data_IF_921752708617
#
_entry.id   IF_921752708617
#
_cell.length_a   1.000
_cell.length_b   1.000
_cell.length_c   1.000
_cell.angle_alpha   90.00
_cell.angle_beta   90.00
_cell.angle_gamma   90.00
#
_symmetry.space_group_name_H-M   'P 1'
#
loop_
_entity.id
_entity.type
_entity.pdbx_description
1 polymer ?
#
# COMPACT_ATOMS: atom_id res chain seq x y z
N UNK A 1 -18.75 -30.29 2.14
CA UNK A 1 -18.65 -31.32 3.15
C UNK A 1 -19.89 -31.76 2.49
N UNK A 2 -20.17 -33.44 2.83
CA UNK A 2 -21.36 -33.70 2.45
C UNK A 2 -22.50 -34.47 3.67
N UNK A 3 -23.34 -33.83 3.38
CA UNK A 3 -24.47 -33.79 4.73
C UNK A 3 -25.60 -35.03 3.82
N UNK A 4 -25.68 -36.25 4.50
CA UNK A 4 -26.80 -36.90 3.84
C UNK A 4 -27.82 -37.31 4.64
N UNK A 5 -28.95 -37.00 3.93
CA UNK A 5 -30.57 -37.26 4.87
C UNK A 5 -30.77 -38.43 4.01
N UNK A 6 -31.41 -39.21 4.24
CA UNK A 6 -32.04 -40.24 3.55
C UNK A 6 -33.76 -40.22 3.85
N UNK A 7 -34.66 -40.35 2.38
CA UNK A 7 -35.99 -40.55 2.67
C UNK A 7 -36.24 -40.91 1.35
N UNK A 8 -37.09 -42.18 1.19
CA UNK A 8 -37.21 -43.19 0.00
C UNK A 8 -36.36 -43.08 -1.50
N UNK A 9 -35.51 -44.13 -0.91
CA UNK A 9 -35.61 -45.34 -2.24
C UNK A 9 -35.49 -45.20 -4.04
N UNK A 10 -34.84 -43.92 -3.98
CA UNK A 10 -34.44 -43.84 -5.92
C UNK A 10 -33.42 -43.53 -5.06
N UNK A 11 -32.04 -43.46 -6.01
CA UNK A 11 -30.76 -42.90 -6.24
C UNK A 11 -31.18 -41.69 -7.21
N UNK A 12 -31.30 -40.46 -6.96
CA UNK A 12 -31.37 -39.55 -7.77
C UNK A 12 -30.19 -38.52 -7.25
N UNK A 13 -28.94 -38.97 -7.81
CA UNK A 13 -27.32 -37.81 -8.12
C UNK A 13 -28.28 -37.04 -8.52
N UNK A 14 -28.59 -35.94 -7.79
CA UNK A 14 -28.36 -34.32 -7.95
C UNK A 14 -26.94 -33.71 -8.07
N UNK A 15 -26.55 -33.96 -9.32
CA UNK A 15 -25.48 -33.49 -10.08
C UNK A 15 -25.68 -32.07 -9.74
N UNK A 16 -24.81 -31.27 -8.95
CA UNK A 16 -24.92 -29.60 -8.62
C UNK A 16 -23.84 -29.36 -9.81
N UNK A 17 -24.47 -29.04 -10.92
CA UNK A 17 -23.86 -28.24 -12.42
C UNK A 17 -23.52 -26.89 -11.51
N UNK A 18 -22.32 -26.74 -10.92
CA UNK A 18 -21.77 -25.67 -10.60
C UNK A 18 -21.07 -25.24 -11.92
N UNK A 19 -21.61 -24.90 -12.71
CA UNK A 19 -21.20 -23.93 -13.85
C UNK A 19 -19.79 -22.92 -13.13
N UNK A 20 -18.58 -23.36 -13.86
CA UNK A 20 -17.44 -22.42 -13.59
C UNK A 20 -18.00 -20.61 -13.44
N UNK A 21 -17.85 -20.50 -12.16
CA UNK A 21 -18.57 -19.25 -11.72
C UNK A 21 -16.95 -18.26 -13.03
N UNK A 22 -17.49 -17.63 -13.71
CA UNK A 22 -16.60 -16.39 -14.34
C UNK A 22 -15.39 -15.80 -13.77
N UNK A 23 -14.38 -16.70 -13.89
CA UNK A 23 -13.08 -15.99 -12.75
C UNK A 23 -12.48 -15.08 -13.17
N UNK A 24 -12.25 -14.85 -14.11
CA UNK A 24 -12.04 -14.01 -14.95
C UNK A 24 -11.76 -12.29 -14.77
N UNK A 25 -11.05 -11.54 -14.42
CA UNK A 25 -11.03 -10.49 -14.15
C UNK A 25 -11.88 -9.51 -15.63
N UNK A 26 -12.45 -8.88 -15.44
CA UNK A 26 -12.77 -7.78 -16.55
C UNK A 26 -11.38 -6.87 -17.11
N UNK A 27 -12.02 -6.72 -18.85
CA UNK A 27 -11.07 -6.37 -19.78
C UNK A 27 -10.81 -5.11 -19.20
N UNK A 28 -11.95 -4.25 -18.69
CA UNK A 28 -11.56 -2.79 -18.20
C UNK A 28 -11.65 -2.78 -16.82
N UNK A 29 -11.31 -1.91 -15.95
CA UNK A 29 -11.01 -1.72 -15.13
C UNK A 29 -12.83 -1.13 -14.27
N UNK A 30 -13.59 -1.22 -13.96
CA UNK A 30 -15.15 -0.52 -13.48
C UNK A 30 -14.59 0.63 -12.18
N UNK A 31 -15.36 1.81 -12.40
CA UNK A 31 -15.42 2.86 -11.70
C UNK A 31 -14.92 3.41 -12.40
N UNK A 32 -13.80 4.57 -10.86
CA UNK A 32 -13.02 5.79 -11.64
C UNK A 32 -11.77 5.61 -11.11
N UNK A 33 -10.82 4.95 -12.04
CA UNK A 33 -9.57 4.98 -12.10
C UNK A 33 -8.85 6.12 -11.92
N UNK A 34 -9.02 7.37 -12.49
CA UNK A 34 -8.67 8.88 -12.87
C UNK A 34 -9.58 9.11 -12.30
N UNK A 35 -8.24 10.46 -12.05
CA UNK A 35 -8.70 11.79 -10.94
C UNK A 35 -8.43 13.26 -11.85
N UNK A 36 -9.06 14.02 -12.02
CA UNK A 36 -8.56 14.86 -12.24
C UNK A 36 -7.39 16.09 -11.98
N UNK A 37 -7.09 16.21 -10.91
CA UNK A 37 -5.76 16.47 -10.11
C UNK A 37 -4.84 15.55 -9.86
N UNK A 38 -3.72 14.20 -10.73
CA UNK A 38 -3.25 13.39 -10.03
C UNK A 38 -1.82 13.72 -9.39
N UNK A 39 -1.49 13.38 -8.65
CA UNK A 39 -0.05 13.30 -7.94
C UNK A 39 1.04 12.62 -8.85
N UNK A 40 0.31 11.35 -9.05
CA UNK A 40 0.81 10.24 -9.63
C UNK A 40 -0.40 9.33 -9.94
N UNK A 41 0.49 9.11 -11.57
CA UNK A 41 -0.28 8.33 -13.09
C UNK A 41 0.25 7.34 -12.95
N UNK A 42 -0.52 6.04 -13.12
CA UNK A 42 -0.03 4.66 -13.42
C UNK A 42 -1.09 4.67 -15.12
N UNK A 43 0.07 4.49 -16.24
CA UNK A 43 -0.60 3.64 -17.51
C UNK A 43 -0.16 2.55 -17.97
N UNK A 44 -1.22 1.49 -18.29
CA UNK A 44 -1.02 0.55 -18.78
C UNK A 44 0.61 -0.62 -18.49
N UNK A 45 0.55 -0.45 -16.70
CA UNK A 45 1.72 -0.58 -16.16
C UNK A 45 1.24 -2.60 -16.59
N UNK A 46 2.62 -3.15 -16.43
CA UNK A 46 2.95 -4.46 -16.93
C UNK A 46 4.15 -5.10 -16.02
N UNK A 47 3.64 -6.33 -15.55
CA UNK A 47 4.95 -6.64 -14.78
C UNK A 47 5.40 -8.02 -15.01
N UNK A 48 6.34 -8.80 -15.29
CA UNK A 48 5.99 -10.05 -15.29
C UNK A 48 7.41 -10.49 -14.79
N UNK A 49 7.75 -11.63 -14.13
CA UNK A 49 8.79 -12.44 -13.66
C UNK A 49 9.17 -13.58 -14.47
N UNK A 50 10.93 -14.04 -14.52
CA UNK A 50 11.45 -14.70 -15.74
C UNK A 50 10.90 -16.06 -15.72
N UNK A 51 10.38 -16.76 -14.65
CA UNK A 51 9.92 -17.68 -14.35
C UNK A 51 8.38 -17.62 -13.98
N UNK A 52 7.58 -16.60 -14.12
CA UNK A 52 6.15 -16.59 -13.76
C UNK A 52 5.46 -17.17 -15.11
N UNK A 53 4.64 -18.12 -14.77
CA UNK A 53 3.61 -18.79 -15.72
C UNK A 53 2.52 -17.41 -16.33
N UNK A 54 2.83 -16.39 -15.06
CA UNK A 54 1.51 -15.47 -15.89
C UNK A 54 1.99 -14.09 -15.07
N UNK A 55 1.99 -13.13 -15.67
CA UNK A 55 2.08 -11.83 -15.37
C UNK A 55 1.87 -11.65 -13.80
N UNK A 56 2.54 -10.93 -13.44
CA UNK A 56 2.23 -10.11 -11.54
C UNK A 56 0.77 -9.15 -11.82
N UNK A 57 1.35 -8.57 -12.96
CA UNK A 57 0.64 -6.97 -13.14
C UNK A 57 0.34 -7.37 -14.26
N UNK A 58 -1.39 -7.29 -14.76
CA UNK A 58 -1.43 -8.02 -16.45
C UNK A 58 -2.26 -6.27 -16.84
N UNK A 59 -1.84 -5.15 -17.47
CA UNK A 59 -2.28 -3.96 -17.57
C UNK A 59 -3.27 -3.06 -16.63
N UNK A 60 -2.51 -2.44 -15.40
CA UNK A 60 -3.16 -1.91 -14.85
C UNK A 60 -2.61 -0.17 -14.76
N UNK A 61 -3.78 0.97 -15.10
CA UNK A 61 -4.27 2.14 -14.83
C UNK A 61 -4.52 3.03 -14.18
N UNK A 62 -4.42 3.64 -12.94
CA UNK A 62 -4.73 3.99 -12.07
C UNK A 62 -3.72 5.34 -11.79
N UNK A 63 -4.66 6.56 -11.28
CA UNK A 63 -4.36 7.12 -10.70
C UNK A 63 -3.91 7.71 -8.71
N UNK A 64 -3.20 8.39 -8.49
CA UNK A 64 -2.90 8.52 -7.09
C UNK A 64 -3.34 10.36 -6.69
N UNK A 65 -4.27 10.19 -6.56
CA UNK A 65 -4.91 11.88 -6.44
C UNK A 65 -4.05 12.44 -4.92
N UNK A 66 -4.13 13.81 -5.10
CA UNK A 66 -2.95 14.82 -3.92
C UNK A 66 -4.15 14.39 -2.88
N UNK A 67 -3.51 14.28 -1.60
CA UNK A 67 -3.72 14.21 -0.42
C UNK A 67 -4.88 13.42 0.11
N UNK A 68 -5.45 12.43 -0.42
CA UNK A 68 -6.21 11.01 -0.53
C UNK A 68 -5.07 10.54 0.04
N UNK A 69 -6.29 8.86 0.25
CA UNK A 69 -5.68 7.75 0.77
C UNK A 69 -6.59 6.71 -0.23
N UNK A 70 -5.75 6.24 -0.81
CA UNK A 70 -5.91 4.84 -2.21
C UNK A 70 -5.53 3.83 -1.35
N UNK A 71 -6.34 2.98 -0.68
CA UNK A 71 -6.21 1.71 -0.57
C UNK A 71 -6.19 0.30 -1.54
N UNK A 72 -5.05 -0.23 -1.69
CA UNK A 72 -5.18 -1.40 -3.15
C UNK A 72 -6.03 -2.51 -1.86
N UNK A 73 -6.89 -3.31 -2.37
CA UNK A 73 -6.83 -4.39 -1.41
C UNK A 73 -7.16 -5.76 -2.27
N UNK A 74 -7.82 -7.19 -1.74
CA UNK A 74 -7.46 -8.21 -2.97
C UNK A 74 -6.97 -9.41 -2.18
N UNK A 75 -7.09 -10.77 -2.90
CA UNK A 75 -7.10 -11.66 -2.26
C UNK A 75 -5.34 -11.60 -2.14
N UNK A 76 -4.63 -12.65 -1.29
CA UNK A 76 -3.15 -12.67 -1.50
C UNK A 76 -2.39 -13.51 -3.02
N UNK A 77 -1.30 -12.52 -3.27
CA UNK A 77 -0.92 -12.87 -4.95
C UNK A 77 -1.58 -12.19 -6.02
N UNK A 78 -2.14 -11.54 -5.87
CA UNK A 78 -3.41 -10.92 -6.99
C UNK A 78 -2.14 -9.41 -7.04
N UNK A 79 -1.21 -8.84 -7.03
CA UNK A 79 0.11 -8.41 -7.61
C UNK A 79 0.28 -6.81 -6.41
N UNK A 80 -0.74 -6.77 -5.24
CA UNK A 80 -1.02 -5.01 -4.63
C UNK A 80 0.15 -4.96 -4.78
N UNK A 81 1.10 -5.87 -3.91
CA UNK A 81 2.59 -5.15 -3.52
C UNK A 81 3.95 -5.00 -4.28
N UNK A 82 3.31 -6.00 -5.63
CA UNK A 82 4.17 -6.09 -6.86
C UNK A 82 4.03 -4.56 -7.40
N UNK A 83 2.53 -3.74 -7.68
CA UNK A 83 2.41 -2.37 -8.58
C UNK A 83 2.56 -1.78 -7.42
N UNK A 84 2.60 -2.19 -5.96
CA UNK A 84 3.05 -1.08 -5.27
C UNK A 84 4.26 -0.36 -5.06
N UNK A 85 5.39 -1.57 -5.54
CA UNK A 85 6.55 -1.18 -6.15
C UNK A 85 7.08 -0.74 -7.07
N UNK A 86 6.25 -0.87 -8.26
CA UNK A 86 6.82 -0.08 -9.22
C UNK A 86 6.54 1.26 -9.30
N UNK A 87 5.96 1.87 -8.31
CA UNK A 87 5.47 3.15 -7.94
C UNK A 87 6.90 4.19 -7.32
N UNK A 88 8.11 3.38 -7.05
CA UNK A 88 9.18 3.78 -6.09
C UNK A 88 10.12 2.85 -6.89
N UNK A 89 10.15 2.22 -8.28
CA UNK A 89 11.03 1.84 -8.94
C UNK A 89 11.97 0.96 -7.74
N UNK A 90 11.29 -0.20 -7.06
CA UNK A 90 11.81 -0.94 -6.03
C UNK A 90 12.14 -2.71 -6.63
N UNK A 91 11.31 -2.87 -8.01
CA UNK A 91 10.81 -3.87 -8.77
C UNK A 91 12.62 -4.01 -9.46
N UNK A 92 12.98 -2.65 -10.27
CA UNK A 92 14.06 -3.21 -10.87
C UNK A 92 15.28 -3.66 -10.16
N UNK A 93 14.98 -3.28 -9.01
CA UNK A 93 16.05 -4.28 -7.92
C UNK A 93 16.07 -5.93 -7.76
N UNK A 94 14.71 -6.16 -8.23
CA UNK A 94 14.30 -7.97 -8.01
C UNK A 94 14.86 -8.47 -9.67
N UNK A 95 15.58 -9.18 -9.76
CA UNK A 95 16.50 -10.34 -10.70
C UNK A 95 15.24 -10.90 -11.71
N UNK A 96 14.98 -10.90 -13.00
CA UNK A 96 14.28 -11.41 -13.90
C UNK A 96 12.85 -10.53 -14.21
N UNK A 97 12.78 -9.54 -12.99
CA UNK A 97 11.80 -8.55 -12.84
C UNK A 97 11.61 -7.46 -13.96
N UNK A 98 10.52 -7.54 -14.98
CA UNK A 98 10.41 -6.84 -16.24
C UNK A 98 9.29 -6.18 -16.04
N UNK A 99 9.35 -4.33 -16.03
CA UNK A 99 8.28 -3.72 -15.61
C UNK A 99 7.91 -2.97 -17.11
N UNK A 100 6.97 -2.60 -17.26
CA UNK A 100 6.46 -1.68 -18.56
C UNK A 100 5.26 -1.17 -18.63
N UNK A 101 5.30 0.01 -19.21
CA UNK A 101 3.83 1.09 -18.65
C UNK A 101 4.86 2.35 -18.44
N UNK A 102 3.84 3.61 -18.54
CA UNK A 102 4.17 4.91 -17.69
C UNK A 102 3.85 5.12 -16.65
N UNK A 103 4.71 5.08 -15.91
CA UNK A 103 4.39 6.04 -14.16
C UNK A 103 4.89 7.36 -14.68
N UNK A 104 4.27 8.54 -13.95
CA UNK A 104 4.52 10.11 -13.84
C UNK A 104 4.46 10.72 -12.75
N UNK A 105 5.31 11.02 -12.03
CA UNK A 105 5.05 11.70 -10.71
C UNK A 105 4.97 13.38 -11.21
N UNK A 106 4.13 13.97 -10.61
CA UNK A 106 4.04 15.29 -10.51
C UNK A 106 4.40 16.14 -12.41
N UNK A 107 4.31 15.44 -13.20
CA UNK A 107 4.31 15.54 -14.80
C UNK A 107 5.91 14.92 -15.66
N UNK A 108 6.43 14.37 -14.36
CA UNK A 108 7.81 13.46 -14.78
C UNK A 108 7.79 12.11 -14.34
N UNK A 109 8.47 11.44 -16.04
CA UNK A 109 8.14 9.91 -15.76
C UNK A 109 9.61 9.38 -15.31
N UNK A 110 8.55 8.55 -13.81
CA UNK A 110 9.99 8.38 -13.19
C UNK A 110 10.96 7.27 -13.68
N UNK A 111 10.66 6.32 -14.57
CA UNK A 111 11.60 5.77 -15.82
C UNK A 111 12.52 6.60 -16.96
N UNK A 112 12.29 7.84 -16.70
CA UNK A 112 13.11 8.57 -17.43
C UNK A 112 14.61 8.55 -17.10
N UNK A 113 15.21 8.66 -18.81
CA UNK A 113 17.12 8.10 -18.19
C UNK A 113 17.89 9.16 -17.19
N UNK A 114 17.49 9.88 -17.10
CA UNK A 114 18.10 11.12 -16.03
C UNK A 114 16.96 10.77 -14.93
N UNK A 115 16.37 10.07 -14.58
CA UNK A 115 15.94 10.13 -12.97
C UNK A 115 16.78 9.37 -12.08
N UNK A 116 17.26 10.04 -11.20
CA UNK A 116 18.24 9.39 -10.54
C UNK A 116 16.85 9.19 -9.47
N UNK A 117 17.56 7.82 -8.88
CA UNK A 117 16.63 6.65 -8.24
C UNK A 117 16.86 7.39 -6.53
N UNK A 118 17.91 7.81 -6.28
CA UNK A 118 17.74 8.61 -5.13
C UNK A 118 16.79 9.64 -4.47
N UNK A 119 16.16 10.41 -5.58
CA UNK A 119 15.86 11.65 -5.70
C UNK A 119 14.18 11.08 -5.63
N UNK A 120 13.99 10.17 -6.66
CA UNK A 120 12.77 9.64 -6.76
C UNK A 120 12.41 8.93 -5.13
N UNK A 121 13.10 8.32 -4.82
CA UNK A 121 12.88 7.61 -3.11
C UNK A 121 12.91 8.43 -2.68
N UNK A 122 13.31 9.67 -2.50
CA UNK A 122 12.78 11.20 -1.39
C UNK A 122 11.40 11.40 -1.75
N UNK A 123 11.04 11.62 -3.18
CA UNK A 123 9.27 11.91 -3.33
C UNK A 123 8.75 11.30 -2.95
N UNK A 124 8.88 9.55 -3.37
CA UNK A 124 8.35 8.53 -3.09
C UNK A 124 8.95 7.06 -1.83
N UNK A 125 8.05 7.63 -0.78
CA UNK A 125 8.93 7.13 0.85
C UNK A 125 7.88 5.67 0.65
N UNK A 126 8.57 4.83 1.24
CA UNK A 126 8.18 3.32 1.16
C UNK A 126 8.45 3.02 3.22
N UNK A 127 7.13 2.82 3.39
CA UNK A 127 6.79 1.82 5.02
C UNK A 127 6.51 0.44 4.39
N UNK A 128 7.09 -0.53 4.96
CA UNK A 128 7.43 -1.82 4.58
C UNK A 128 6.09 -2.36 6.00
N UNK A 129 5.85 -3.34 5.28
CA UNK A 129 4.99 -4.42 6.46
C UNK A 129 5.44 -4.85 7.77
N UNK A 130 6.83 -5.43 7.77
CA UNK A 130 8.08 -5.57 8.52
C UNK A 130 8.78 -4.68 8.74
N UNK A 131 8.54 -3.52 10.14
CA UNK A 131 9.23 -2.57 10.63
C UNK A 131 10.83 -2.60 9.98
N UNK A 132 11.39 -1.81 9.98
CA UNK A 132 13.24 -2.23 9.00
C UNK A 132 13.99 -0.78 9.72
N UNK A 133 13.85 -0.35 11.27
CA UNK A 133 14.87 0.92 11.75
C UNK A 133 15.95 0.02 11.14
N UNK A 134 17.38 1.08 10.77
CA UNK A 134 18.54 0.64 10.76
C UNK A 134 19.36 0.79 12.20
N UNK A 135 19.91 -0.35 12.10
CA UNK A 135 20.79 -0.44 13.49
C UNK A 135 21.73 0.94 14.02
N UNK A 136 20.91 1.64 14.15
CA UNK A 136 21.03 2.89 14.83
C UNK A 136 20.18 3.68 15.88
N UNK A 137 20.48 5.10 16.58
CA UNK A 137 19.86 5.46 17.50
C UNK A 137 17.75 5.74 16.93
N UNK A 138 17.22 5.86 17.63
CA UNK A 138 15.98 6.66 17.39
C UNK A 138 16.23 8.10 16.73
N UNK A 139 16.91 8.73 17.29
CA UNK A 139 17.28 9.89 16.46
C UNK A 139 17.70 10.06 14.92
N UNK A 140 19.11 9.03 14.80
CA UNK A 140 19.56 9.01 13.50
C UNK A 140 19.03 7.96 12.84
N UNK A 141 18.03 7.16 12.79
CA UNK A 141 17.07 6.90 12.27
C UNK A 141 15.84 8.00 11.27
N UNK A 142 15.52 9.00 11.98
CA UNK A 142 14.63 9.63 11.94
C UNK A 142 15.55 10.89 10.87
N UNK A 143 16.65 11.71 11.40
CA UNK A 143 17.46 12.16 11.13
C UNK A 143 18.47 11.87 9.64
N UNK A 144 18.32 10.46 9.79
CA UNK A 144 19.21 9.57 8.20
C UNK A 144 18.15 10.63 6.37
N UNK A 145 17.60 10.29 6.53
CA UNK A 145 16.65 11.12 5.11
C UNK A 145 17.11 12.00 5.05
N UNK A 146 16.68 13.23 5.93
CA UNK A 146 17.07 14.81 5.90
C UNK A 146 18.67 15.16 5.76
N UNK A 147 19.34 14.38 6.38
CA UNK A 147 21.01 14.49 6.16
C UNK A 147 21.70 14.08 5.09
N UNK A 148 21.37 13.64 4.73
CA UNK A 148 21.49 12.75 3.07
C UNK A 148 21.09 13.66 1.96
N UNK A 149 20.05 14.20 1.78
CA UNK A 149 19.44 14.90 1.10
C UNK A 149 20.03 16.18 1.15
N UNK A 150 20.70 16.93 2.42
CA UNK A 150 21.42 18.00 2.24
C UNK A 150 19.58 19.08 2.37
N UNK A 151 18.35 18.57 3.52
CA UNK A 151 17.48 19.07 3.43
C UNK A 151 17.53 20.21 5.03
N UNK A 152 18.51 19.80 5.60
CA UNK A 152 18.68 21.09 7.24
C UNK A 152 19.86 21.68 6.86
N UNK A 153 20.29 22.76 7.33
CA UNK A 153 21.50 23.35 7.65
C UNK A 153 21.97 23.38 8.67
N UNK A 154 21.67 23.62 10.05
CA UNK A 154 21.53 23.20 11.56
C UNK A 154 21.32 22.31 12.19
N UNK A 155 22.58 22.09 13.10
CA UNK A 155 21.49 20.95 14.40
C UNK A 155 20.55 21.37 14.92
N UNK A 156 20.03 22.39 15.38
CA UNK A 156 18.48 23.63 15.77
C UNK A 156 17.36 22.22 15.23
N UNK A 157 17.32 23.36 14.27
CA UNK A 157 16.76 22.61 12.78
C UNK A 157 16.09 20.62 12.89
N UNK A 158 17.73 20.22 12.42
CA UNK A 158 17.13 18.86 12.51
C UNK A 158 16.78 18.69 13.99
N UNK A 159 17.24 19.00 14.97
CA UNK A 159 16.49 18.73 16.49
C UNK A 159 14.84 18.94 16.69
N UNK A 160 14.57 19.63 15.67
CA UNK A 160 13.44 20.47 15.41
C UNK A 160 12.20 19.34 14.47
N UNK A 161 12.66 18.93 13.38
CA UNK A 161 12.77 18.18 12.54
C UNK A 161 12.45 16.63 13.03
N UNK A 162 13.09 16.35 13.82
CA UNK A 162 13.10 14.78 14.40
C UNK A 162 12.10 14.83 15.68
N UNK A 163 11.84 15.72 16.72
CA UNK A 163 11.28 15.86 17.32
C UNK A 163 9.63 16.49 16.44
N UNK A 164 9.25 17.02 15.76
CA UNK A 164 8.16 16.62 14.80
C UNK A 164 7.95 15.86 13.88
N UNK A 165 9.11 14.62 13.90
CA UNK A 165 8.20 13.80 12.82
C UNK A 165 8.01 12.44 13.60
N UNK A 166 8.84 12.46 15.10
CA UNK A 166 8.00 11.62 16.16
C UNK A 166 6.79 11.62 16.58
N UNK A 167 6.76 13.28 16.81
CA UNK A 167 5.32 13.82 17.51
C UNK A 167 4.07 13.31 16.49
N UNK A 168 4.29 13.87 15.45
CA UNK A 168 3.08 13.11 14.53
C UNK A 168 2.74 11.71 14.22
N UNK A 169 4.31 11.23 13.99
CA UNK A 169 4.02 9.44 14.21
C UNK A 169 3.62 9.32 15.49
N UNK A 170 3.15 9.85 16.25
CA UNK A 170 2.74 9.38 17.83
C UNK A 170 4.06 8.82 18.55
N UNK A 171 4.74 8.70 18.22
CA UNK A 171 6.15 8.23 19.14
C UNK A 171 6.98 8.79 20.38
N UNK A 172 6.98 10.26 20.15
CA UNK A 172 7.73 11.15 20.63
C UNK A 172 7.58 10.53 22.38
N UNK A 173 6.52 10.82 22.90
CA UNK A 173 6.27 10.46 24.40
C UNK A 173 7.06 9.22 24.91
N UNK A 174 7.23 8.54 24.02
CA UNK A 174 7.61 6.91 24.60
C UNK A 174 8.83 6.79 23.92
N UNK A 175 9.40 8.06 23.46
CA UNK A 175 11.04 8.09 23.20
C UNK A 175 12.02 8.74 23.60
N UNK A 176 11.50 10.04 23.51
CA UNK A 176 12.18 11.61 24.12
C UNK A 176 13.10 11.30 24.96
N UNK A 177 13.06 10.23 25.95
CA UNK A 177 14.40 10.44 27.12
C UNK A 177 15.03 9.21 26.71
N UNK A 178 15.04 8.63 25.62
CA UNK A 178 15.82 7.47 24.90
C UNK A 178 16.14 7.67 23.38
N UNK A 179 16.09 9.16 22.94
CA UNK A 179 16.91 8.90 21.77
C UNK A 179 17.96 8.42 21.17
N UNK A 180 18.99 8.34 22.01
CA UNK A 180 20.28 7.85 21.30
C UNK A 180 20.42 5.97 21.57
N UNK A 181 19.44 5.63 22.31
CA UNK A 181 18.96 4.32 21.98
C UNK A 181 19.28 3.31 20.92
N UNK A 182 19.39 2.00 20.89
CA UNK A 182 19.22 2.08 19.39
C UNK A 182 18.09 1.25 19.18
N UNK A 183 17.27 1.83 17.76
CA UNK A 183 15.64 1.44 17.52
C UNK A 183 15.59 0.47 17.07
N UNK A 184 16.28 -0.69 17.40
CA UNK A 184 15.96 -2.25 17.16
C UNK A 184 15.84 -2.50 18.59
N UNK A 185 15.78 -2.05 19.93
CA UNK A 185 14.94 -2.65 20.65
C UNK A 185 13.70 -2.26 21.14
N UNK A 186 13.16 -1.56 20.51
CA UNK A 186 11.75 -0.85 20.19
C UNK A 186 10.55 -1.87 19.78
N UNK A 187 9.52 -2.31 20.32
CA UNK A 187 8.28 -2.66 20.54
C UNK A 187 8.13 -2.74 18.94
N UNK A 188 7.24 -3.73 18.06
CA UNK A 188 7.02 -3.68 16.77
C UNK A 188 5.99 -2.43 16.64
N UNK A 189 5.33 -2.35 17.38
CA UNK A 189 4.70 -0.96 16.56
C UNK A 189 5.01 0.10 16.93
N UNK A 190 6.21 0.42 17.97
CA UNK A 190 6.83 1.51 18.09
C UNK A 190 8.24 1.54 16.80
N UNK A 191 8.56 0.37 16.56
CA UNK A 191 9.68 0.23 15.24
C UNK A 191 8.78 0.71 13.70
N UNK A 192 7.34 0.35 13.66
CA UNK A 192 6.66 0.55 12.60
C UNK A 192 6.34 2.34 12.58
N UNK A 193 6.08 2.75 13.84
CA UNK A 193 6.02 4.17 14.10
C UNK A 193 6.93 4.91 13.51
N UNK A 194 8.66 4.45 14.36
CA UNK A 194 9.70 4.81 13.49
C UNK A 194 9.85 5.16 12.43
N UNK A 195 9.44 4.02 11.68
CA UNK A 195 9.49 4.11 9.92
C UNK A 195 8.98 5.16 9.09
N UNK A 196 7.66 5.26 10.14
CA UNK A 196 6.66 6.56 9.69
C UNK A 196 7.38 7.54 9.63
N UNK A 197 7.87 7.84 10.66
CA UNK A 197 8.71 9.00 11.17
C UNK A 197 9.73 9.38 10.48
N UNK A 198 10.56 8.52 10.35
CA UNK A 198 11.60 8.15 9.24
C UNK A 198 11.22 8.59 7.77
N UNK A 199 10.09 8.54 7.35
CA UNK A 199 9.59 8.22 5.72
C UNK A 199 9.21 10.13 5.76
N UNK A 200 7.93 10.28 6.76
CA UNK A 200 7.55 11.65 6.84
C UNK A 200 8.75 12.77 7.10
N UNK A 201 10.02 12.27 8.01
CA UNK A 201 10.84 13.67 7.82
C UNK A 201 11.52 13.88 6.63
N UNK A 202 11.27 13.26 5.51
CA UNK A 202 11.76 13.88 4.19
C UNK A 202 10.91 14.56 3.35
N UNK A 203 9.41 14.86 4.13
CA UNK A 203 8.31 15.21 3.15
C UNK A 203 8.60 14.58 1.76
N UNK A 204 7.98 13.61 1.47
CA UNK A 204 7.75 12.86 0.49
C UNK A 204 6.31 13.23 -0.18
N UNK A 205 6.21 13.38 -1.71
CA UNK A 205 4.46 13.75 -1.98
C UNK A 205 4.20 12.97 -1.90
N UNK A 206 4.43 11.36 -1.91
CA UNK A 206 3.52 10.16 -2.01
C UNK A 206 4.61 9.03 -0.75
N UNK A 207 3.38 8.36 0.01
CA UNK A 207 3.83 7.41 0.83
C UNK A 207 3.10 6.29 0.96
N UNK A 208 4.01 5.50 0.09
CA UNK A 208 3.81 3.91 -0.13
C UNK A 208 3.59 2.95 1.17
N UNK A 209 2.62 2.84 1.87
CA UNK A 209 2.66 1.08 2.84
C UNK A 209 2.11 -0.27 2.25
N UNK A 210 2.58 -0.92 2.61
CA UNK A 210 2.89 -2.14 1.93
C UNK A 210 2.48 -2.99 3.62
N UNK A 211 0.94 -2.82 3.73
CA UNK A 211 0.32 -3.48 5.11
C UNK A 211 0.74 -3.76 7.00
N UNK A 212 0.33 -1.46 6.61
CA UNK A 212 1.29 -1.37 7.78
C UNK A 212 1.09 -1.55 8.78
N UNK A 213 0.05 -2.55 9.16
CA UNK A 213 -0.57 -3.25 10.33
C UNK A 213 -0.83 -4.75 10.74
N UNK A 214 -0.37 -5.50 9.95
CA UNK A 214 -0.37 -6.65 9.76
C UNK A 214 -0.07 -7.67 10.79
N UNK A 215 0.96 -7.06 11.35
CA UNK A 215 1.52 -7.60 12.85
C UNK A 215 1.46 -6.69 14.20
N UNK A 216 0.56 -5.98 13.77
CA UNK A 216 0.19 -4.98 15.37
C UNK A 216 -0.98 -5.69 16.06
N UNK A 217 -0.67 -5.28 17.21
CA UNK A 217 -1.73 -5.69 18.14
C UNK A 217 -3.43 -4.58 18.03
N UNK A 218 -4.30 -4.75 18.34
CA UNK A 218 -5.13 -3.90 18.18
C UNK A 218 -4.95 -2.22 18.67
N UNK A 219 -4.65 -2.25 19.95
CA UNK A 219 -3.88 -0.35 20.03
C UNK A 219 -3.08 0.25 19.56
N UNK A 220 -2.05 -0.39 18.98
CA UNK A 220 -0.81 -0.26 17.49
C UNK A 220 -1.72 -0.09 16.25
N UNK A 221 -2.64 -0.93 16.25
CA UNK A 221 -3.00 -0.38 14.60
C UNK A 221 -4.00 0.59 14.64
N UNK A 222 -5.11 1.10 16.29
CA UNK A 222 -5.53 2.45 15.90
C UNK A 222 -5.04 3.15 15.90
N UNK A 223 -3.78 3.55 16.54
CA UNK A 223 -2.52 4.96 16.28
C UNK A 223 -2.18 4.61 15.29
N UNK A 224 -2.00 3.57 14.61
CA UNK A 224 -1.52 3.99 13.09
C UNK A 224 -2.63 4.35 11.94
N UNK A 225 -4.26 4.07 12.45
CA UNK A 225 -4.60 4.17 11.53
C UNK A 225 -4.94 5.69 11.80
N UNK A 226 -5.59 6.44 12.65
CA UNK A 226 -5.25 7.91 13.21
C UNK A 226 -4.29 8.98 12.99
N UNK A 227 -3.14 7.99 12.66
CA UNK A 227 -2.05 8.84 12.16
C UNK A 227 -2.09 8.43 10.47
N UNK A 228 -2.49 7.87 9.76
CA UNK A 228 -2.57 7.60 8.24
C UNK A 228 -3.89 8.87 8.01
N UNK A 229 -4.75 9.16 8.78
CA UNK A 229 -5.95 10.21 8.54
C UNK A 229 -5.69 11.71 8.88
N UNK A 230 -4.29 11.70 9.74
CA UNK A 230 -3.63 13.06 9.92
C UNK A 230 -2.49 13.07 9.11
N UNK A 231 -1.74 12.16 8.48
CA UNK A 231 -0.66 12.21 7.40
C UNK A 231 -1.67 12.93 6.38
N UNK A 232 -2.85 12.50 5.81
CA UNK A 232 -3.14 12.30 4.72
C UNK A 232 -3.51 13.72 4.14
N UNK A 233 -3.67 14.94 5.15
CA UNK A 233 -3.80 16.52 5.61
C UNK A 233 -2.53 16.94 4.13
N UNK A 234 -1.25 16.51 4.13
CA UNK A 234 0.08 16.91 3.90
C UNK A 234 0.34 15.76 2.73
N UNK A 235 0.01 14.47 2.69
CA UNK A 235 0.78 13.63 2.14
C UNK A 235 -0.41 12.48 1.03
N UNK A 236 0.17 12.43 -0.18
CA UNK A 236 -1.08 11.42 -0.74
C UNK A 236 -0.21 9.97 -0.54
N UNK A 237 -1.44 9.43 -0.31
CA UNK A 237 -0.98 7.70 0.40
C UNK A 237 -1.85 6.90 -0.47
N UNK A 238 -0.46 5.66 -0.75
CA UNK A 238 -1.13 4.31 -1.25
C UNK A 238 -1.23 3.41 -0.15
N UNK A 239 -2.18 2.55 0.43
CA UNK A 239 -2.01 1.55 1.06
C UNK A 239 -2.55 0.15 0.42
N UNK A 240 -1.64 -0.66 0.66
CA UNK A 240 -1.81 -2.28 0.24
C UNK A 240 -2.40 -2.72 1.97
N UNK A 241 -3.67 -3.48 1.61
CA UNK A 241 -3.93 -3.89 3.24
C UNK A 241 -5.07 -5.59 2.19
N UNK A 242 -5.11 -6.56 3.06
CA UNK A 242 -6.10 -7.53 3.26
C UNK A 242 -6.79 -7.40 4.31
N UNK A 243 -6.69 -5.97 5.52
CA UNK A 243 -7.55 -5.85 6.17
C UNK A 243 -8.77 -4.85 5.56
N UNK A 244 -9.99 -5.79 5.12
CA UNK A 244 -10.87 -4.70 5.10
C UNK A 244 -11.84 -3.55 5.86
N UNK A 245 -11.62 -3.97 7.24
CA UNK A 245 -12.28 -2.47 8.08
C UNK A 245 -10.57 -1.99 8.39
N UNK A 246 -9.75 -2.27 8.11
CA UNK A 246 -8.68 -0.92 8.16
C UNK A 246 -9.00 0.00 7.15
N UNK A 247 -8.98 -0.64 5.49
CA UNK A 247 -9.39 0.23 4.71
C UNK A 247 -10.39 1.05 4.64
N UNK A 248 -11.57 0.29 4.86
CA UNK A 248 -13.36 0.72 4.75
C UNK A 248 -12.84 2.37 6.03
N UNK A 249 -11.91 2.01 6.92
CA UNK A 249 -11.70 3.27 7.90
C UNK A 249 -11.10 4.32 7.34
N UNK A 250 -10.08 4.26 6.79
CA UNK A 250 -8.72 5.07 6.47
C UNK A 250 -8.72 5.25 4.88
N UNK A 251 -8.94 4.74 4.00
CA UNK A 251 -9.45 4.98 2.90
C UNK A 251 -10.28 5.90 1.98
N UNK A 252 -9.92 6.78 1.42
CA UNK A 252 -10.53 7.39 0.70
C UNK A 252 -11.40 7.26 -0.71
N UNK A 253 -10.65 6.53 -1.32
CA UNK A 253 -10.93 5.29 -2.21
C UNK A 253 -10.19 4.43 -2.45
N UNK A 254 -11.02 2.96 -2.50
CA UNK A 254 -10.51 1.44 -2.95
C UNK A 254 -10.54 1.06 -4.25
N UNK A 255 -9.57 0.34 -4.24
CA UNK A 255 -8.53 -0.50 -5.94
C UNK A 255 -8.55 -1.74 -5.50
N UNK A 256 -9.88 -2.49 -6.12
CA UNK A 256 -10.03 -3.64 -6.20
C UNK A 256 -9.25 -4.83 -6.92
N UNK A 257 -7.52 -5.63 -6.71
CA UNK A 257 -6.99 -6.17 -7.62
C UNK A 257 -7.67 -7.81 -7.34
N UNK A 258 -7.57 -8.65 -8.63
CA UNK A 258 -7.93 -9.80 -8.74
C UNK A 258 -7.13 -10.27 -9.31
N UNK A 259 -6.17 -10.97 -9.41
CA UNK A 259 -5.04 -12.00 -9.74
C UNK A 259 -4.55 -11.36 -11.15
N UNK A 260 -3.69 -9.70 -10.98
CA UNK A 260 -3.13 -9.11 -11.61
C UNK A 260 -3.47 -8.01 -12.31
N UNK A 261 -4.78 -8.04 -12.45
CA UNK A 261 -6.04 -6.80 -12.87
C UNK A 261 -6.46 -5.99 -11.92
N UNK A 262 -6.51 -5.05 -12.02
CA UNK A 262 -7.58 -3.95 -11.31
C UNK A 262 -8.94 -3.96 -12.03
N UNK A 263 -9.87 -4.10 -10.68
CA UNK A 263 -10.92 -4.93 -10.95
C UNK A 263 -12.32 -3.47 -11.52
N UNK A 264 -11.98 -3.23 -10.00
CA UNK A 264 -12.77 -1.99 -9.61
C UNK A 264 -11.82 -0.85 -8.79
N UNK A 265 -12.18 0.85 -8.94
CA UNK A 265 -11.60 1.65 -8.51
C UNK A 265 -12.99 2.40 -8.08
N UNK A 266 -13.39 2.92 -6.77
CA UNK A 266 -13.93 3.75 -6.07
C UNK A 266 -13.77 4.62 -5.21
N UNK A 267 -15.05 5.73 -4.62
CA UNK A 267 -15.38 5.80 -3.35
C UNK A 267 -14.94 4.55 -2.46
N UNK A 268 -14.05 4.61 -1.67
CA UNK A 268 -13.96 3.91 -0.33
C UNK A 268 -15.91 3.05 0.22
N UNK A 269 -16.88 4.52 0.37
CA UNK A 269 -18.37 3.96 0.71
C UNK A 269 -18.84 3.24 -0.30
N UNK A 270 -18.65 3.53 -1.93
CA UNK A 270 -19.03 2.75 -2.56
C UNK A 270 -18.86 1.43 -2.98
N UNK A 271 -16.97 1.12 -3.16
CA UNK A 271 -16.43 -0.09 -3.01
C UNK A 271 -17.55 -1.14 -1.62
N UNK A 272 -17.51 -0.74 -0.28
CA UNK A 272 -17.74 -1.19 0.51
C UNK A 272 -19.36 -1.63 0.89
N UNK A 273 -20.07 -0.89 0.42
CA UNK A 273 -21.80 -0.68 0.61
C UNK A 273 -22.38 -1.28 -1.18
N UNK A 274 -22.10 -0.65 -1.97
CA UNK A 274 -22.78 -1.15 -3.42
C UNK A 274 -21.66 -1.09 -4.49
N UNK A 275 -20.83 -1.86 -4.01
CA UNK A 275 -19.38 -2.23 -5.68
C UNK A 275 -20.18 -2.86 -6.64
N UNK A 276 -19.52 -1.90 -7.61
CA UNK A 276 -20.02 -1.99 -9.35
C UNK A 276 -19.61 -3.53 -9.79
N UNK A 277 -18.94 -4.01 -9.46
CA UNK A 277 -18.91 -5.50 -10.08
C UNK A 277 -18.32 -6.71 -8.80
N UNK A 278 -19.01 -7.33 -9.95
CA UNK A 278 -19.46 -8.98 -8.54
C UNK A 278 -18.50 -9.56 -8.13
N UNK A 279 -16.90 -9.61 -8.64
CA UNK A 279 -15.87 -9.77 -7.71
C UNK A 279 -15.48 -9.44 -6.47
N UNK A 280 -15.53 -7.57 -6.78
CA UNK A 280 -16.01 -7.52 -5.44
C UNK A 280 -16.50 -7.13 -4.20
N UNK A 281 -17.81 -6.92 -4.95
CA UNK A 281 -18.95 -7.82 -3.99
C UNK A 281 -18.69 -8.92 -3.66
N UNK A 282 -18.17 -10.14 -4.17
CA UNK A 282 -17.95 -11.27 -3.34
C UNK A 282 -16.64 -11.45 -2.68
N UNK A 283 -16.03 -10.58 -2.84
CA UNK A 283 -14.46 -10.04 -1.87
C UNK A 283 -15.01 -9.04 -1.05
N UNK A 284 -15.85 -8.58 -0.82
CA UNK A 284 -16.06 -7.77 0.61
C UNK A 284 -16.60 -8.78 1.51
N UNK A 285 -18.02 -9.60 0.59
CA UNK A 285 -19.10 -10.39 1.24
C UNK A 285 -18.40 -11.44 2.31
N UNK A 286 -16.58 -12.32 1.65
CA UNK A 286 -15.97 -13.33 2.15
C UNK A 286 -16.59 -14.32 1.38
N UNK A 287 -17.22 -14.15 0.04
CA UNK A 287 -17.69 -15.43 -0.54
C UNK A 287 -16.82 -16.16 -1.51
N UNK A 288 -15.47 -16.19 -1.34
CA UNK A 288 -14.44 -16.58 -2.23
C UNK A 288 -14.33 -18.46 -1.60
N UNK A 289 -14.75 -19.14 -2.83
CA UNK A 289 -14.56 -20.56 -2.51
C UNK A 289 -15.05 -21.09 -3.54
#
# INVERSE_FOLDING_TARGET
MTTTTMTNGTLTEQTVNTTPQNTAAPKETCGVPFVDNPRMTARNVFVNYEHGAKPAIADVSLDIGEKEVLAMIGPSGCGKSTFLRCLNRMNDTIPGCVVTGDIILDGEDIHHKETEIVELRSQVGMVFQRPNPFPKSVYDNVAYGPRIHGLIDTKADLDELVEQSLTRAGLWNEVKDRLDQPATGLSGGQQQRLCIARTIAVAPEVILMDEPCSALDPIATGIIEELIADLKKNFSIVIVTHSMQQASRVSDRTAYFHLGSLVEVNSTEKVFNDPEHKLTHDYINGRFG
#
